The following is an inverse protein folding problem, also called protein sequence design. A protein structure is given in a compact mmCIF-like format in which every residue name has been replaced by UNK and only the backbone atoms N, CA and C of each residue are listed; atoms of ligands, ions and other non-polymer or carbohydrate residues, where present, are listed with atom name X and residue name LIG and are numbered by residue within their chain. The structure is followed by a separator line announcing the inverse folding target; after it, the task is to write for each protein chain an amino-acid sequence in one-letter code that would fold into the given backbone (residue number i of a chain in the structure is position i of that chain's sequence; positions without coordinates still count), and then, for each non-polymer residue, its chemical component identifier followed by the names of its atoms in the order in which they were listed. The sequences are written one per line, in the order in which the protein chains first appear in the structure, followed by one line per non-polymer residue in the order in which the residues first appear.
data_IF_538803874118
#
_entry.id   IF_538803874118
#
_cell.length_a   1.000
_cell.length_b   1.000
_cell.length_c   1.000
_cell.angle_alpha   90.00
_cell.angle_beta   90.00
_cell.angle_gamma   90.00
#
_symmetry.space_group_name_H-M   'P 1'
#
loop_
_entity.id
_entity.type
_entity.pdbx_description
1 polymer ?
#
# COMPACT_ATOMS: atom_id res chain seq x y z
N UNK A 1 -9.19 -24.25 0.85
CA UNK A 1 -8.76 -23.15 1.53
C UNK A 1 -9.15 -21.49 1.51
N UNK A 2 -9.55 -20.81 2.26
CA UNK A 2 -9.97 -20.09 1.88
C UNK A 2 -9.12 -18.76 1.67
N UNK A 3 -9.41 -17.55 0.76
CA UNK A 3 -8.66 -16.65 0.62
C UNK A 3 -8.57 -15.74 1.71
N UNK A 4 -7.21 -15.45 2.47
CA UNK A 4 -7.47 -13.90 3.62
C UNK A 4 -6.52 -12.95 2.88
N UNK A 5 -6.90 -12.00 2.97
CA UNK A 5 -6.61 -10.58 2.85
C UNK A 5 -6.28 -9.73 3.94
N UNK A 6 -5.15 -8.86 4.04
CA UNK A 6 -5.46 -7.87 4.94
C UNK A 6 -5.48 -6.45 3.90
N UNK A 7 -6.17 -5.68 4.73
CA UNK A 7 -6.73 -4.25 4.41
C UNK A 7 -6.71 -3.18 4.78
N UNK A 8 -5.61 -1.72 4.49
CA UNK A 8 -5.86 -0.76 5.55
C UNK A 8 -6.39 0.54 4.14
N UNK A 9 -6.50 1.61 4.39
CA UNK A 9 -6.40 2.69 3.60
C UNK A 9 -6.25 4.27 4.54
N UNK A 10 -6.14 5.10 3.72
CA UNK A 10 -6.33 6.69 4.00
C UNK A 10 -5.47 6.64 5.25
N UNK A 11 -4.61 6.11 5.41
CA UNK A 11 -2.90 6.25 6.46
C UNK A 11 -2.63 7.53 6.54
N UNK A 12 -2.39 8.43 5.64
CA UNK A 12 -1.94 10.11 5.70
C UNK A 12 -0.53 9.99 6.56
N UNK A 13 0.51 9.38 6.13
CA UNK A 13 1.88 9.40 7.31
C UNK A 13 2.53 10.66 6.81
N UNK A 14 2.65 11.65 7.71
CA UNK A 14 3.11 12.83 8.07
C UNK A 14 4.40 12.93 9.24
N UNK A 15 5.51 13.44 8.63
CA UNK A 15 6.56 13.11 9.10
C UNK A 15 6.44 13.78 10.70
N UNK A 16 5.69 15.84 10.36
CA UNK A 16 5.38 16.04 11.22
C UNK A 16 4.09 15.85 12.42
N UNK A 17 3.17 15.17 12.21
CA UNK A 17 2.16 14.77 12.92
C UNK A 17 1.73 13.28 12.80
N UNK A 18 2.51 12.82 14.15
CA UNK A 18 1.76 11.63 14.85
C UNK A 18 2.39 10.66 13.69
N UNK A 19 3.88 10.83 13.37
CA UNK A 19 4.46 9.34 12.79
C UNK A 19 4.93 8.32 13.16
N UNK A 20 5.60 8.43 14.63
CA UNK A 20 5.46 7.55 15.34
C UNK A 20 4.32 6.43 15.67
N UNK A 21 3.18 7.15 15.82
CA UNK A 21 1.84 6.42 16.08
C UNK A 21 1.98 5.79 14.94
N UNK A 22 1.79 6.40 13.91
CA UNK A 22 1.26 5.99 12.15
C UNK A 22 1.98 5.11 11.84
N UNK A 23 3.69 5.12 12.30
CA UNK A 23 4.67 3.96 11.56
C UNK A 23 4.38 2.53 12.67
N UNK A 24 3.97 3.19 13.86
CA UNK A 24 4.15 1.51 14.99
C UNK A 24 2.84 1.16 14.33
N UNK A 25 1.33 1.64 14.10
CA UNK A 25 0.15 0.74 13.51
C UNK A 25 0.23 0.21 11.89
N UNK A 26 1.20 0.76 11.51
CA UNK A 26 1.62 0.14 10.11
C UNK A 26 2.15 -1.26 10.38
N UNK A 27 3.90 -1.33 11.00
CA UNK A 27 4.39 -1.91 11.73
C UNK A 27 3.27 -3.00 12.19
N UNK A 28 2.46 -2.74 13.14
CA UNK A 28 1.30 -4.05 14.08
C UNK A 28 0.66 -4.56 12.05
N UNK A 29 0.60 -4.00 11.51
CA UNK A 29 -0.37 -4.08 10.27
C UNK A 29 0.11 -5.53 9.50
N UNK A 30 1.51 -5.00 9.10
CA UNK A 30 2.34 -5.98 8.39
C UNK A 30 2.58 -7.00 8.93
N UNK A 31 2.91 -6.84 10.77
CA UNK A 31 2.96 -7.93 11.47
C UNK A 31 1.86 -8.94 11.73
N UNK A 32 1.11 -8.33 11.67
CA UNK A 32 -0.81 -8.89 12.38
C UNK A 32 -0.80 -9.65 10.46
N UNK A 33 -0.45 -9.20 9.37
CA UNK A 33 -0.86 -9.97 8.41
C UNK A 33 0.50 -11.20 8.07
N UNK A 34 1.31 -11.01 8.39
CA UNK A 34 2.36 -12.14 8.36
C UNK A 34 2.16 -12.99 9.26
N UNK A 35 1.32 -12.78 10.24
CA UNK A 35 1.15 -13.96 11.52
C UNK A 35 -0.35 -14.75 10.74
N UNK A 36 -1.21 -13.77 10.60
CA UNK A 36 -2.41 -13.94 9.96
C UNK A 36 -1.95 -15.07 8.18
N UNK A 37 -0.96 -15.60 8.23
CA UNK A 37 -0.93 -16.00 6.51
C UNK A 37 -1.83 -15.93 5.81
N UNK A 38 -1.87 -14.36 5.34
CA UNK A 38 -2.66 -14.06 4.46
C UNK A 38 -1.94 -14.11 3.06
N UNK A 39 -3.02 -13.81 2.12
CA UNK A 39 -2.30 -14.33 0.74
C UNK A 39 -2.41 -12.43 0.10
N UNK A 40 -2.90 -12.13 0.05
CA UNK A 40 -2.78 -10.39 -0.49
C UNK A 40 -2.91 -9.49 0.58
N UNK A 41 -1.95 -8.75 0.77
CA UNK A 41 -1.89 -7.00 0.86
C UNK A 41 -2.64 -6.30 0.25
N UNK A 42 -3.43 -5.14 0.58
CA UNK A 42 -4.07 -4.00 0.21
C UNK A 42 -4.07 -2.81 1.20
N UNK A 43 -3.71 -2.07 0.06
CA UNK A 43 -3.54 -0.41 0.64
C UNK A 43 -3.95 0.37 -0.41
N UNK A 44 -5.04 1.15 0.09
CA UNK A 44 -6.05 1.25 -0.47
C UNK A 44 -5.97 2.89 -0.03
N UNK A 45 -6.15 4.04 -0.94
CA UNK A 45 -5.99 5.53 -0.85
C UNK A 45 -4.86 6.29 -0.61
N UNK A 46 -4.81 6.97 0.13
CA UNK A 46 -3.39 8.50 0.32
C UNK A 46 -2.65 7.91 1.22
N UNK A 47 -1.60 7.11 0.91
CA UNK A 47 -0.49 6.71 1.46
C UNK A 47 0.50 8.06 2.30
N UNK A 48 0.41 9.30 1.83
CA UNK A 48 0.80 10.27 2.58
C UNK A 48 -0.31 11.62 2.19
N UNK A 49 0.12 12.79 3.24
CA UNK A 49 -1.06 13.61 2.70
C UNK A 49 -0.64 14.58 1.87
N UNK A 50 0.75 14.80 1.16
CA UNK A 50 1.51 15.44 0.02
C UNK A 50 2.78 14.34 -0.49
N UNK A 51 3.64 15.14 -1.13
CA UNK A 51 4.05 15.00 -1.65
C UNK A 51 5.07 14.00 -0.53
N UNK A 52 5.50 13.05 -0.58
CA UNK A 52 6.74 12.24 0.29
C UNK A 52 7.69 12.68 1.05
N UNK A 53 8.27 12.99 1.88
CA UNK A 53 9.33 13.31 2.52
C UNK A 53 10.28 11.94 2.34
N UNK A 54 11.67 12.95 2.30
CA UNK A 54 12.64 11.25 2.38
C UNK A 54 12.09 10.36 3.30
N UNK A 55 11.82 10.78 4.94
CA UNK A 55 11.52 9.79 5.91
C UNK A 55 10.43 8.80 5.61
N UNK A 56 9.29 9.58 5.34
CA UNK A 56 7.95 9.00 4.80
C UNK A 56 8.62 7.98 4.03
N UNK A 57 9.02 8.36 2.69
CA UNK A 57 9.50 7.03 1.63
C UNK A 57 10.00 6.01 1.91
N UNK A 58 10.98 5.99 2.84
CA UNK A 58 11.66 5.06 3.27
C UNK A 58 10.83 4.48 3.92
N UNK A 59 10.49 4.69 5.23
CA UNK A 59 9.28 3.78 5.76
C UNK A 59 8.36 3.08 5.02
N UNK A 60 7.47 3.59 4.38
CA UNK A 60 6.79 2.93 3.15
C UNK A 60 7.61 2.05 2.18
N UNK A 61 8.77 1.99 1.97
CA UNK A 61 9.87 1.33 1.04
C UNK A 61 10.07 0.23 2.04
N UNK A 62 9.74 0.15 3.00
CA UNK A 62 10.79 -0.64 3.84
C UNK A 62 9.23 -1.28 4.51
N UNK A 63 7.89 -0.92 4.79
CA UNK A 63 6.68 -1.60 4.87
C UNK A 63 6.56 -2.47 3.56
N UNK A 64 6.31 -1.74 2.23
CA UNK A 64 5.42 -2.51 1.09
C UNK A 64 6.93 -3.99 0.87
N UNK A 65 7.86 -3.86 1.29
CA UNK A 65 8.66 -4.82 0.94
C UNK A 65 8.72 -5.88 1.79
N UNK A 66 8.65 -5.51 3.11
CA UNK A 66 8.40 -6.78 3.93
C UNK A 66 6.89 -7.32 3.63
N UNK A 67 5.94 -6.58 3.17
CA UNK A 67 4.74 -7.28 2.71
C UNK A 67 5.22 -8.20 1.55
N UNK A 68 5.82 -7.79 0.67
CA UNK A 68 5.81 -8.16 -0.62
C UNK A 68 6.93 -9.48 -0.59
N UNK A 69 7.36 -9.49 0.71
CA UNK A 69 8.65 -11.03 1.25
C UNK A 69 7.36 -12.11 1.63
N UNK A 70 6.38 -12.04 2.30
CA UNK A 70 5.83 -12.79 2.35
C UNK A 70 4.58 -12.70 1.17
N UNK A 71 3.47 -11.96 0.58
CA UNK A 71 2.40 -12.03 -0.13
C UNK A 71 2.32 -11.16 -1.45
N UNK A 72 1.57 -11.38 -2.28
CA UNK A 72 1.40 -9.87 -2.98
C UNK A 72 0.48 -9.14 -2.40
N UNK A 73 1.09 -7.19 -3.31
CA UNK A 73 0.71 -6.28 -2.75
C UNK A 73 -0.02 -5.75 -3.33
N UNK A 74 -1.11 -5.25 -3.09
CA UNK A 74 -2.20 -4.32 -4.10
C UNK A 74 -2.17 -2.66 -3.79
N UNK A 75 -1.73 -1.49 -4.18
CA UNK A 75 -1.43 -0.40 -3.80
C UNK A 75 -2.53 0.17 -4.38
N UNK A 76 -3.37 0.93 -4.10
CA UNK A 76 -4.77 1.70 -4.68
C UNK A 76 -3.83 3.30 -4.55
N UNK A 77 -3.81 3.89 -5.99
CA UNK A 77 -3.37 5.50 -5.91
C UNK A 77 -4.72 6.34 -5.28
N UNK A 78 -4.54 7.36 -3.68
CA UNK A 78 -5.32 7.87 -3.14
C UNK A 78 -5.52 9.25 -4.26
N UNK A 79 -6.29 10.06 -3.44
CA UNK A 79 -6.12 11.87 -4.48
C UNK A 79 -5.17 12.30 -3.73
N UNK A 80 -3.99 12.47 -2.84
CA UNK A 80 -2.97 13.36 -2.56
C UNK A 80 -1.73 12.04 -2.68
N UNK A 81 -0.68 12.64 -3.02
CA UNK A 81 0.73 12.05 -2.78
C UNK A 81 1.01 10.57 -4.58
N UNK A 82 -0.11 11.22 -4.92
CA UNK A 82 0.05 10.61 -6.78
C UNK A 82 1.22 10.48 -7.56
N UNK A 83 2.11 11.37 -7.61
CA UNK A 83 3.58 11.64 -7.73
C UNK A 83 4.68 10.67 -7.19
N UNK A 84 4.81 10.91 -5.47
CA UNK A 84 5.48 9.76 -4.88
C UNK A 84 4.85 8.88 -5.16
N UNK A 85 3.48 8.41 -5.24
CA UNK A 85 3.15 6.48 -5.16
C UNK A 85 4.53 6.25 -6.62
N UNK A 86 4.05 6.35 -7.72
CA UNK A 86 4.99 6.20 -8.71
C UNK A 86 6.24 6.00 -8.58
N UNK A 87 7.18 6.14 -7.75
CA UNK A 87 8.62 6.42 -7.32
C UNK A 87 8.20 5.18 -6.17
N UNK A 88 7.23 5.33 -4.97
CA UNK A 88 7.53 3.98 -4.37
C UNK A 88 7.25 2.66 -4.72
N UNK A 89 6.33 2.93 -5.81
CA UNK A 89 6.39 1.80 -6.52
C UNK A 89 7.45 1.36 -7.13
N UNK A 90 7.93 1.55 -7.72
CA UNK A 90 9.24 1.22 -8.87
C UNK A 90 10.29 1.22 -7.57
N UNK A 91 10.76 1.87 -6.39
CA UNK A 91 11.54 1.52 -5.72
C UNK A 91 11.13 0.06 -4.76
N UNK A 92 9.54 -0.35 -4.33
CA UNK A 92 9.82 -1.49 -3.92
C UNK A 92 9.42 -2.33 -4.85
N UNK A 93 9.43 -3.15 -5.72
CA UNK A 93 9.15 -3.31 -7.24
C UNK A 93 10.00 -4.11 -7.21
N UNK A 94 11.72 -3.17 -7.80
CA UNK A 94 12.71 -4.09 -7.92
C UNK A 94 13.17 -5.55 -6.35
N UNK A 95 12.88 -5.03 -5.61
CA UNK A 95 13.35 -5.52 -4.27
C UNK A 95 12.16 -6.25 -3.49
N UNK A 96 11.09 -6.54 -3.77
CA UNK A 96 10.05 -7.60 -3.30
C UNK A 96 10.28 -8.59 -4.11
N UNK A 97 9.78 -9.70 -3.35
CA UNK A 97 9.69 -11.19 -3.67
C UNK A 97 8.90 -11.53 -4.52
N UNK A 98 7.22 -10.93 -3.96
CA UNK A 98 6.26 -11.28 -4.29
C UNK A 98 5.47 -9.95 -5.42
N UNK A 99 4.74 -10.12 -6.43
CA UNK A 99 4.11 -8.92 -7.05
C UNK A 99 3.69 -8.03 -6.23
N UNK A 100 4.39 -6.76 -6.71
CA UNK A 100 4.21 -5.30 -6.55
C UNK A 100 3.28 -4.91 -7.12
N UNK A 101 1.70 -4.60 -6.95
CA UNK A 101 0.68 -3.77 -7.96
C UNK A 101 0.27 -2.41 -7.66
N UNK A 102 0.51 -1.56 -8.54
CA UNK A 102 -0.05 -0.11 -8.29
C UNK A 102 -0.97 0.01 -9.10
N UNK A 103 -2.21 0.12 -9.00
CA UNK A 103 -3.51 0.59 -9.64
C UNK A 103 -4.13 2.36 -9.78
N UNK A 104 -3.73 2.56 -10.79
CA UNK A 104 -4.09 4.39 -10.76
C UNK A 104 -5.19 4.81 -11.34
N UNK A 105 -5.95 3.69 -11.97
CA UNK A 105 -7.05 3.50 -12.83
C UNK A 105 -7.82 2.44 -12.21
N UNK A 106 -9.26 2.63 -12.61
CA UNK A 106 -10.46 1.78 -12.33
C UNK A 106 -9.28 0.38 -13.25
N UNK A 107 -9.48 -0.80 -12.53
CA UNK A 107 -9.26 -2.25 -13.16
C UNK A 107 -9.12 -3.30 -12.30
N UNK A 108 -9.60 -4.58 -13.05
CA UNK A 108 -9.78 -5.83 -12.66
C UNK A 108 -8.27 -6.37 -12.43
N UNK A 109 -7.64 -6.74 -11.22
CA UNK A 109 -6.51 -7.22 -11.39
C UNK A 109 -6.83 -8.40 -10.47
N UNK A 110 -5.75 -9.44 -11.46
CA UNK A 110 -5.95 -10.97 -10.61
C UNK A 110 -4.93 -11.30 -9.76
N UNK A 111 -5.08 -12.07 -8.66
CA UNK A 111 -4.11 -12.58 -8.04
C UNK A 111 -4.55 -14.17 -7.81
N UNK A 112 -3.64 -14.81 -7.83
CA UNK A 112 -3.82 -16.19 -8.09
C UNK A 112 -5.38 -16.79 -8.41
N UNK A 113 -6.46 -17.07 -7.50
CA UNK A 113 -7.61 -17.49 -7.65
C UNK A 113 -8.94 -16.46 -7.36
N UNK A 114 -8.33 -15.27 -6.92
CA UNK A 114 -9.26 -13.67 -6.40
C UNK A 114 -8.74 -12.60 -7.38
N UNK A 115 -9.45 -12.08 -8.22
CA UNK A 115 -9.62 -11.31 -8.75
C UNK A 115 -10.42 -9.48 -8.21
N UNK A 116 -9.62 -9.11 -8.08
CA UNK A 116 -9.94 -7.57 -7.04
C UNK A 116 -10.21 -6.59 -8.45
N UNK A 117 -11.40 -5.75 -8.14
CA UNK A 117 -11.87 -4.78 -8.75
C UNK A 117 -11.43 -3.73 -7.97
N UNK A 118 -10.72 -2.63 -8.34
CA UNK A 118 -9.93 -1.58 -8.03
C UNK A 118 -10.78 -0.58 -8.83
N UNK A 119 -10.99 0.22 -7.80
CA UNK A 119 -11.75 1.83 -8.53
C UNK A 119 -11.67 2.75 -7.61
N UNK A 120 -11.40 3.59 -8.41
CA UNK A 120 -10.77 4.77 -7.35
C UNK A 120 -11.66 5.99 -7.96
N UNK A 121 -11.83 6.30 -6.56
CA UNK A 121 -12.81 7.17 -6.49
C UNK A 121 -12.09 8.85 -6.86
N UNK A 122 -12.31 9.91 -8.06
CA UNK A 122 -12.14 11.11 -8.48
C UNK A 122 -12.75 11.96 -7.81
N UNK A 123 -12.19 13.20 -7.01
CA UNK A 123 -12.87 13.95 -6.73
C UNK A 123 -13.40 15.11 -8.07
N UNK A 124 -14.89 14.87 -7.63
CA UNK A 124 -15.24 15.84 -9.08
C UNK A 124 -14.98 17.61 -8.72
N UNK A 125 -14.26 17.77 -9.86
CA UNK A 125 -13.87 19.31 -10.08
C UNK A 125 -15.32 19.65 -10.51
N UNK A 126 -15.72 21.04 -9.84
CA UNK A 126 -16.78 22.19 -9.89
C UNK A 126 -16.24 22.76 -11.09
#
# INVERSE_FOLDING_TARGET
MPFRLSHTGDIHLEEDRYFGDTAQCLEWFVCDGIRQNVDLFVIDGDLTTYKATIKERNLWIDMVIQMADHAPVLLVSGNHGRESDGDLYALAKARGQHRIHLSTEPELVEFDRVAVLSSRIRARRK
#
